data_IF_386886245314
#
_entry.id   IF_386886245314
#
_cell.length_a   1.000
_cell.length_b   1.000
_cell.length_c   1.000
_cell.angle_alpha   90.00
_cell.angle_beta   90.00
_cell.angle_gamma   90.00
#
_symmetry.space_group_name_H-M   'P 1'
#
loop_
_entity.id
_entity.type
_entity.pdbx_description
1 polymer ?
#
# COMPACT_ATOMS: atom_id res chain seq x y z
N UNK A 1 -9.03 17.73 -2.35
CA UNK A 1 -8.11 16.56 -3.09
C UNK A 1 -7.00 16.60 -1.88
N UNK A 2 -7.38 15.13 -1.19
CA UNK A 2 -6.64 14.42 -0.25
C UNK A 2 -5.09 14.37 -0.59
N UNK A 3 -4.26 15.23 0.15
CA UNK A 3 -2.76 14.57 -0.06
C UNK A 3 -1.98 13.65 0.43
N UNK A 4 -1.60 13.26 -0.79
CA UNK A 4 -1.08 11.95 -0.90
C UNK A 4 0.10 11.94 0.17
N UNK A 5 0.25 11.15 1.53
CA UNK A 5 0.87 11.13 2.84
C UNK A 5 2.17 9.97 2.45
N UNK A 6 3.17 10.26 1.88
CA UNK A 6 4.00 9.34 1.67
C UNK A 6 4.30 8.21 2.83
N UNK A 7 4.51 7.12 2.04
CA UNK A 7 4.00 5.76 3.31
C UNK A 7 5.46 5.86 4.10
N UNK A 8 4.94 5.78 5.73
CA UNK A 8 6.08 5.44 6.64
C UNK A 8 7.34 4.86 6.49
N UNK A 9 8.57 5.69 6.76
CA UNK A 9 9.53 4.58 6.89
C UNK A 9 9.97 3.50 7.83
N UNK A 10 10.56 2.38 7.14
CA UNK A 10 10.43 1.13 8.05
C UNK A 10 8.66 0.08 7.90
N UNK A 11 8.45 0.52 7.04
CA UNK A 11 7.47 -0.32 6.78
C UNK A 11 7.57 -1.41 6.02
N UNK A 12 6.90 -2.54 5.78
CA UNK A 12 7.65 -3.53 4.57
C UNK A 12 6.41 -3.78 3.53
N UNK A 13 6.61 -4.01 2.50
CA UNK A 13 5.75 -4.53 1.61
C UNK A 13 5.54 -5.81 0.97
N UNK A 14 4.62 -6.35 0.68
CA UNK A 14 4.27 -7.64 -0.70
C UNK A 14 3.64 -7.20 -2.09
N UNK A 15 4.45 -7.38 -2.82
CA UNK A 15 3.43 -7.69 -4.18
C UNK A 15 2.45 -8.22 -4.35
N UNK A 16 1.65 -7.66 -5.05
CA UNK A 16 0.17 -7.80 -5.24
C UNK A 16 0.22 -9.64 -5.71
N UNK A 17 -0.44 -10.38 -5.76
CA UNK A 17 0.23 -12.08 -6.27
C UNK A 17 -0.09 -12.28 -8.28
N UNK A 18 -0.80 -11.07 -8.20
CA UNK A 18 -1.86 -10.92 -9.61
C UNK A 18 -0.79 -9.83 -10.45
N UNK A 19 0.70 -9.31 -9.68
CA UNK A 19 1.50 -8.59 -10.29
C UNK A 19 2.88 -9.44 -11.20
N UNK A 20 2.59 -8.83 -12.47
CA UNK A 20 3.13 -8.77 -13.52
C UNK A 20 4.58 -8.18 -13.71
N UNK A 21 5.45 -8.45 -13.90
CA UNK A 21 6.84 -7.61 -13.97
C UNK A 21 7.67 -7.91 -15.71
N UNK A 22 7.75 -6.69 -15.69
CA UNK A 22 8.35 -6.94 -17.49
C UNK A 22 9.54 -5.66 -17.37
N UNK A 23 10.17 -6.16 -18.84
CA UNK A 23 11.29 -5.10 -18.89
C UNK A 23 12.52 -4.78 -17.74
N UNK A 24 12.52 -6.03 -17.32
CA UNK A 24 13.73 -6.19 -15.98
C UNK A 24 13.72 -5.31 -14.89
N UNK A 25 11.85 -5.66 -14.78
CA UNK A 25 11.24 -5.01 -13.38
C UNK A 25 10.60 -3.79 -13.62
N UNK A 26 10.74 -3.17 -14.42
CA UNK A 26 10.79 -1.88 -14.92
C UNK A 26 9.27 -1.38 -15.09
N UNK A 27 8.66 -2.62 -15.77
CA UNK A 27 7.19 -2.18 -16.48
C UNK A 27 6.81 -3.34 -15.58
N UNK A 28 5.64 -2.75 -14.51
CA UNK A 28 4.76 -3.49 -13.39
C UNK A 28 3.26 -3.53 -14.41
N UNK A 29 2.71 -4.73 -14.22
CA UNK A 29 0.99 -4.91 -14.72
C UNK A 29 0.44 -5.39 -13.60
N UNK A 30 -0.61 -4.72 -13.20
CA UNK A 30 -1.66 -4.96 -12.50
C UNK A 30 -2.53 -4.49 -11.76
N UNK A 31 -2.69 -4.69 -10.44
CA UNK A 31 -3.92 -3.88 -9.45
C UNK A 31 -4.97 -3.82 -10.22
N UNK A 32 -5.92 -3.39 -9.12
CA UNK A 32 -7.40 -3.25 -8.95
C UNK A 32 -8.31 -1.71 -9.04
N UNK A 33 -8.23 -1.15 -10.14
CA UNK A 33 -8.60 -1.38 -11.49
C UNK A 33 -7.38 -1.19 -12.22
N UNK A 34 -7.18 -2.43 -12.69
CA UNK A 34 -6.22 -2.69 -13.83
C UNK A 34 -4.90 -1.40 -14.08
N UNK A 35 -3.78 -1.22 -14.03
CA UNK A 35 -2.72 -0.62 -14.32
C UNK A 35 -1.47 -1.49 -15.19
N UNK A 36 -0.90 -0.21 -15.67
CA UNK A 36 0.49 -0.45 -16.14
C UNK A 36 1.31 0.61 -15.87
N UNK A 37 2.23 0.70 -14.79
CA UNK A 37 3.40 1.66 -14.24
C UNK A 37 4.36 1.36 -15.16
N UNK A 38 5.48 2.32 -15.75
CA UNK A 38 6.97 2.06 -15.69
C UNK A 38 7.45 2.89 -14.99
N UNK A 39 8.67 2.05 -14.39
CA UNK A 39 9.68 2.61 -13.60
C UNK A 39 11.02 2.98 -13.92
N UNK A 40 11.51 3.86 -13.02
CA UNK A 40 13.09 4.26 -13.28
C UNK A 40 13.93 3.31 -12.92
N UNK A 41 15.04 3.02 -13.55
CA UNK A 41 15.97 2.11 -13.13
C UNK A 41 16.27 2.23 -11.29
N UNK A 42 16.47 2.83 -10.93
CA UNK A 42 16.13 3.29 -9.33
C UNK A 42 14.97 2.84 -8.25
N UNK A 43 13.96 3.14 -9.38
CA UNK A 43 12.74 2.43 -8.49
C UNK A 43 12.39 1.27 -8.57
N UNK A 44 12.94 0.35 -9.79
CA UNK A 44 12.90 -1.10 -10.44
C UNK A 44 13.78 -1.98 -8.63
N UNK A 45 14.86 -1.11 -8.82
CA UNK A 45 15.59 -1.50 -7.90
C UNK A 45 15.07 -1.74 -6.33
N UNK A 46 14.61 -0.23 -5.94
CA UNK A 46 14.16 -0.36 -4.87
C UNK A 46 13.02 -1.49 -4.45
N UNK A 47 11.65 -1.46 -5.90
CA UNK A 47 10.84 -2.56 -5.40
C UNK A 47 11.61 -4.19 -5.81
N UNK A 48 12.72 -4.34 -6.02
CA UNK A 48 13.63 -5.59 -5.76
C UNK A 48 13.89 -5.89 -4.55
N UNK A 49 14.15 -4.81 -3.71
CA UNK A 49 14.98 -4.89 -2.35
C UNK A 49 13.69 -4.85 -1.99
N UNK A 50 12.26 -4.31 -1.65
CA UNK A 50 11.05 -4.53 -0.86
C UNK A 50 10.23 -6.18 -1.04
N UNK A 51 10.51 -6.19 -2.39
CA UNK A 51 9.83 -7.92 -2.90
C UNK A 51 11.07 -8.95 -1.50
N UNK A 52 12.55 -8.37 -1.56
CA UNK A 52 13.79 -9.59 -0.63
C UNK A 52 13.34 -8.94 0.84
N UNK A 53 12.34 -8.25 1.12
CA UNK A 53 11.77 -8.06 2.45
C UNK A 53 12.25 -6.93 2.84
N UNK A 54 13.37 -5.63 2.95
CA UNK A 54 13.42 -4.89 2.97
C UNK A 54 12.65 -3.61 3.04
N UNK A 55 12.88 -2.74 4.46
CA UNK A 55 11.73 -2.13 4.86
C UNK A 55 11.74 -0.45 3.53
N UNK A 56 10.91 -0.07 3.64
CA UNK A 56 10.48 1.33 2.53
C UNK A 56 11.63 2.25 3.77
N UNK A 57 12.77 2.96 2.88
CA UNK A 57 13.59 4.10 2.89
C UNK A 57 12.93 5.32 2.83
N UNK A 58 12.68 6.42 3.71
CA UNK A 58 12.41 8.06 3.70
C UNK A 58 12.20 8.67 1.80
N UNK A 59 11.72 10.04 1.78
CA UNK A 59 11.96 10.21 1.01
C UNK A 59 11.24 9.75 -0.02
N UNK A 60 12.18 9.73 -1.60
CA UNK A 60 11.52 9.23 -3.05
C UNK A 60 10.90 8.09 -2.79
N UNK A 61 12.20 7.13 -2.23
CA UNK A 61 11.26 5.72 -2.05
C UNK A 61 9.86 5.63 -1.23
N UNK A 62 9.70 6.23 -0.06
CA UNK A 62 8.19 6.56 0.10
C UNK A 62 7.33 7.03 -0.83
N UNK A 63 7.46 8.02 -1.51
CA UNK A 63 6.33 8.55 -2.83
C UNK A 63 6.13 7.48 -3.15
N UNK A 64 7.09 7.07 -4.02
CA UNK A 64 7.39 5.61 -5.01
C UNK A 64 5.88 4.46 -4.27
N UNK A 65 6.56 4.01 -3.14
CA UNK A 65 5.89 3.08 -2.04
C UNK A 65 3.93 3.53 -2.13
N UNK A 66 4.03 4.96 -1.67
CA UNK A 66 2.82 5.53 -1.96
C UNK A 66 1.77 5.04 -3.23
N UNK A 67 2.46 5.38 -4.38
CA UNK A 67 2.14 5.55 -5.37
C UNK A 67 1.97 3.77 -6.76
N UNK A 68 2.62 2.94 -5.63
CA UNK A 68 2.34 1.42 -5.77
C UNK A 68 1.17 1.21 -5.11
N UNK A 69 0.98 1.36 -3.62
CA UNK A 69 0.03 0.93 -3.03
C UNK A 69 -1.41 1.40 -3.29
N UNK A 70 -1.40 2.69 -3.92
CA UNK A 70 -2.64 3.46 -4.28
C UNK A 70 -2.65 2.89 -5.94
N UNK A 71 -2.42 1.94 -6.77
CA UNK A 71 -2.09 1.29 -7.63
C UNK A 71 -2.22 0.14 -7.74
N UNK A 72 -2.89 -0.36 -6.13
CA UNK A 72 -3.16 -1.91 -5.49
C UNK A 72 -2.02 -2.42 -6.50
N UNK A 73 -0.17 -2.33 -6.77
CA UNK A 73 0.47 -3.51 -7.46
C UNK A 73 1.46 -4.02 -6.10
N UNK A 74 1.40 -3.44 -5.09
CA UNK A 74 1.82 -3.57 -3.64
C UNK A 74 1.12 -3.71 -2.98
N UNK A 75 1.24 -4.19 -1.15
CA UNK A 75 0.09 -4.38 -0.19
C UNK A 75 1.43 -4.07 0.77
N UNK A 76 0.60 -3.48 2.13
CA UNK A 76 1.84 -3.57 3.27
C UNK A 76 1.91 -5.35 3.53
N UNK A 77 2.91 -5.16 4.32
CA UNK A 77 3.28 -6.46 5.06
C UNK A 77 2.82 -6.01 6.42
N UNK A 78 1.81 -6.98 6.71
CA UNK A 78 1.13 -6.69 8.15
C UNK A 78 1.08 -7.65 9.00
N UNK A 79 1.88 -8.16 9.92
CA UNK A 79 1.67 -9.09 11.29
C UNK A 79 0.36 -9.07 11.19
N UNK A 80 -0.24 -10.46 11.36
CA UNK A 80 -1.85 -10.91 12.09
C UNK A 80 -1.93 -10.48 12.97
N UNK A 81 -2.80 -9.43 13.58
CA UNK A 81 -3.13 -8.98 14.80
C UNK A 81 -3.30 -10.41 16.05
N UNK A 82 -2.70 -10.14 17.20
CA UNK A 82 -2.61 -11.59 17.87
C UNK A 82 -4.16 -11.45 19.22
N UNK A 83 -4.16 -9.78 19.67
CA UNK A 83 -5.81 -9.49 19.76
C UNK A 83 -6.59 -9.49 18.62
N UNK A 84 -7.91 -10.41 18.92
CA UNK A 84 -9.10 -10.59 18.01
C UNK A 84 -10.22 -9.57 18.22
N UNK A 85 -10.23 -8.85 19.78
CA UNK A 85 -11.59 -8.32 19.84
C UNK A 85 -11.04 -6.41 19.61
N UNK A 86 -11.74 -6.44 18.52
CA UNK A 86 -11.44 -5.34 17.60
C UNK A 86 -13.41 -4.63 17.54
N UNK A 87 -14.06 -3.19 18.00
CA UNK A 87 -14.85 -2.71 17.90
C UNK A 87 -14.90 -2.26 16.72
N UNK A 88 -15.85 -2.57 15.79
CA UNK A 88 -15.63 -1.89 14.54
C UNK A 88 -16.36 -0.52 14.57
N UNK A 89 -16.16 0.44 14.21
CA UNK A 89 -16.69 1.92 14.29
C UNK A 89 -17.24 2.42 12.59
N UNK A 90 -18.63 2.13 12.42
CA UNK A 90 -18.43 3.05 11.33
C UNK A 90 -19.35 4.16 11.14
N UNK A 91 -18.84 5.29 10.57
CA UNK A 91 -19.12 6.37 10.75
C UNK A 91 -20.70 6.61 9.69
N UNK A 92 -21.75 7.24 10.45
CA UNK A 92 -22.77 7.80 9.21
C UNK A 92 -22.85 9.07 9.06
N UNK A 93 -22.56 9.10 8.41
CA UNK A 93 -22.91 10.67 7.34
C UNK A 93 -24.45 11.49 7.69
N UNK A 94 -24.66 12.49 8.38
CA UNK A 94 -25.45 13.11 8.98
C UNK A 94 -26.81 12.13 9.53
N UNK A 95 -26.17 11.35 10.26
CA UNK A 95 -27.73 10.80 10.96
C UNK A 95 -27.33 10.93 12.84
N UNK A 96 -27.93 11.89 13.40
CA UNK A 96 -27.36 12.32 14.73
C UNK A 96 -27.83 10.81 15.62
N UNK A 97 -29.21 10.38 15.24
CA UNK A 97 -29.58 9.20 16.23
C UNK A 97 -28.48 8.16 16.00
N UNK A 98 -27.52 7.84 15.40
CA UNK A 98 -26.50 7.13 15.76
C UNK A 98 -25.64 6.91 16.58
N UNK A 99 -25.38 8.24 17.29
CA UNK A 99 -24.06 8.19 17.98
C UNK A 99 -23.90 7.72 19.33
N UNK A 100 -25.10 6.91 19.50
CA UNK A 100 -24.88 5.58 20.73
C UNK A 100 -24.61 4.41 20.39
N UNK A 101 -23.10 4.24 20.62
CA UNK A 101 -22.48 2.55 20.81
C UNK A 101 -24.10 2.03 21.80
N UNK A 102 -24.24 0.67 21.56
CA UNK A 102 -24.87 -0.09 22.56
C UNK A 102 -24.32 -0.49 23.10
N UNK A 103 -24.67 -0.22 24.30
CA UNK A 103 -23.80 -0.46 26.20
C UNK A 103 -23.93 -2.19 26.59
#
# INVERSE_FOLDING_TARGET
MSVRQPVPAGFRLVADPLLVRRDSGRVMVGGSPFRMMRLSEAGARAVDRWIDGAPIRAGVEATLARRLLDAGLMHPLVEPATDRDATVVTPVRDEPSLTTLPT
#
